data_IF_944155059922
#
_entry.id   IF_944155059922
#
_cell.length_a   1.000
_cell.length_b   1.000
_cell.length_c   1.000
_cell.angle_alpha   90.00
_cell.angle_beta   90.00
_cell.angle_gamma   90.00
#
_symmetry.space_group_name_H-M   'P 1'
#
loop_
_entity.id
_entity.type
_entity.pdbx_description
1 polymer ?
#
# COMPACT_ATOMS: atom_id res chain seq x y z
N UNK A 1 13.92 -7.48 0.99
CA UNK A 1 15.07 -8.51 -0.28
C UNK A 1 15.72 -7.62 -0.91
N UNK A 2 16.89 -8.41 -0.75
CA UNK A 2 18.30 -8.05 -1.14
C UNK A 2 18.53 -8.51 -2.85
N UNK A 3 18.85 -7.36 -3.60
CA UNK A 3 19.05 -8.13 -5.09
C UNK A 3 20.51 -7.48 -5.02
N UNK A 4 21.52 -8.42 -5.53
CA UNK A 4 22.91 -7.95 -5.93
C UNK A 4 23.06 -8.64 -7.07
N UNK A 5 24.24 -7.28 -7.73
CA UNK A 5 24.09 -7.35 -8.91
C UNK A 5 26.06 -7.05 -9.40
N UNK A 6 26.48 -7.88 -9.90
CA UNK A 6 28.24 -7.67 -10.10
C UNK A 6 28.25 -8.02 -11.83
N UNK A 7 29.14 -6.51 -12.29
CA UNK A 7 29.22 -6.72 -13.29
C UNK A 7 31.16 -7.75 -13.68
N UNK A 8 31.44 -8.24 -14.98
CA UNK A 8 32.69 -8.25 -14.67
C UNK A 8 32.98 -8.18 -16.75
N UNK A 9 34.30 -8.05 -16.62
CA UNK A 9 34.79 -7.23 -17.71
C UNK A 9 36.02 -7.91 -18.06
N UNK A 10 35.84 -8.60 -19.14
CA UNK A 10 37.59 -8.99 -19.50
C UNK A 10 38.13 -7.86 -20.34
N UNK A 11 38.85 -7.72 -19.80
CA UNK A 11 40.19 -6.76 -20.87
C UNK A 11 40.52 -7.43 -22.28
N UNK A 12 40.30 -6.87 -23.11
CA UNK A 12 40.84 -7.52 -24.54
C UNK A 12 41.71 -8.18 -24.54
N UNK A 13 41.88 -9.92 -24.27
CA UNK A 13 42.70 -10.73 -25.01
C UNK A 13 42.88 -10.19 -26.56
N UNK A 14 44.26 -10.25 -26.96
CA UNK A 14 44.03 -10.10 -28.43
C UNK A 14 43.32 -11.05 -29.71
N UNK A 15 42.12 -11.01 -29.44
CA UNK A 15 41.52 -11.63 -30.28
C UNK A 15 40.05 -10.76 -31.00
N UNK A 16 40.00 -10.99 -32.08
CA UNK A 16 38.68 -9.89 -32.74
C UNK A 16 37.32 -9.57 -32.79
N UNK A 17 37.09 -10.74 -31.12
CA UNK A 17 35.49 -10.83 -30.63
C UNK A 17 35.26 -9.48 -29.63
N UNK A 18 35.94 -8.72 -29.47
CA UNK A 18 35.64 -7.79 -27.94
C UNK A 18 35.60 -8.32 -27.34
N UNK A 19 35.41 -7.04 -25.99
CA UNK A 19 35.53 -7.45 -24.54
C UNK A 19 33.78 -7.79 -24.05
N UNK A 20 33.95 -8.85 -23.63
CA UNK A 20 32.71 -9.71 -23.00
C UNK A 20 32.55 -9.41 -21.51
N UNK A 21 31.40 -9.24 -21.35
CA UNK A 21 30.58 -8.37 -19.80
C UNK A 21 29.73 -9.38 -19.54
N UNK A 22 29.93 -9.98 -18.12
CA UNK A 22 28.89 -10.61 -17.46
C UNK A 22 28.23 -9.81 -15.96
N UNK A 23 27.16 -9.96 -16.18
CA UNK A 23 26.11 -9.66 -15.43
C UNK A 23 25.61 -10.81 -14.76
N UNK A 24 25.83 -10.77 -13.13
CA UNK A 24 25.52 -11.54 -12.79
C UNK A 24 24.63 -11.16 -11.36
N UNK A 25 23.31 -11.86 -11.33
CA UNK A 25 22.06 -10.92 -10.49
C UNK A 25 21.85 -12.25 -9.59
N UNK A 26 21.81 -11.84 -8.58
CA UNK A 26 21.27 -12.98 -7.29
C UNK A 26 20.29 -12.33 -6.47
N UNK A 27 19.36 -13.06 -5.81
CA UNK A 27 18.36 -12.68 -4.49
C UNK A 27 18.87 -13.44 -3.66
N UNK A 28 19.20 -13.65 -2.47
CA UNK A 28 19.27 -14.64 -1.51
C UNK A 28 18.13 -14.94 -1.00
N UNK A 29 17.09 -14.08 -0.85
CA UNK A 29 15.54 -14.53 -0.27
C UNK A 29 14.95 -13.62 -0.91
N UNK A 30 14.07 -14.48 -1.79
CA UNK A 30 13.34 -13.89 -2.74
C UNK A 30 11.92 -13.69 -2.13
N UNK A 31 10.62 -12.95 -2.76
CA UNK A 31 9.46 -12.75 -2.13
C UNK A 31 8.56 -14.12 -1.72
N UNK A 32 8.70 -15.11 -2.52
CA UNK A 32 8.40 -16.44 -2.35
C UNK A 32 9.19 -17.49 -1.30
N UNK A 33 10.67 -16.94 -1.31
CA UNK A 33 11.33 -17.68 0.08
C UNK A 33 12.30 -18.12 -0.23
N UNK A 34 12.43 -18.52 -2.06
CA UNK A 34 13.66 -19.08 -2.81
C UNK A 34 14.50 -17.88 -2.86
N UNK A 35 15.61 -18.36 -3.50
CA UNK A 35 16.93 -17.84 -3.56
C UNK A 35 17.17 -18.01 -5.22
N UNK A 36 17.53 -16.99 -6.34
CA UNK A 36 17.50 -17.17 -7.12
C UNK A 36 18.69 -16.73 -7.98
N UNK A 37 19.72 -17.10 -8.88
CA UNK A 37 20.59 -16.67 -9.63
C UNK A 37 20.61 -16.32 -11.28
N UNK A 38 20.80 -15.20 -11.86
CA UNK A 38 20.54 -15.01 -12.74
C UNK A 38 22.19 -14.82 -13.06
N UNK A 39 22.52 -15.41 -14.64
CA UNK A 39 23.91 -14.93 -15.27
C UNK A 39 23.50 -14.84 -17.05
N UNK A 40 23.76 -13.59 -16.97
CA UNK A 40 24.27 -12.97 -17.97
C UNK A 40 24.99 -12.25 -18.67
N UNK A 41 25.32 -12.19 -20.45
CA UNK A 41 26.42 -12.37 -20.58
C UNK A 41 25.97 -11.43 -21.59
N UNK A 42 26.57 -10.57 -22.32
CA UNK A 42 27.20 -9.74 -23.15
C UNK A 42 28.15 -9.42 -24.19
N UNK A 43 28.69 -9.09 -25.50
CA UNK A 43 29.44 -8.59 -25.76
C UNK A 43 29.48 -6.99 -26.31
N UNK A 44 31.21 -6.19 -26.36
CA UNK A 44 30.54 -4.92 -26.68
C UNK A 44 29.54 -4.82 -28.06
N UNK A 45 29.49 -5.47 -28.96
CA UNK A 45 28.69 -5.61 -30.00
C UNK A 45 27.20 -5.33 -30.04
N UNK A 46 26.88 -6.27 -28.73
CA UNK A 46 25.38 -6.66 -28.28
C UNK A 46 24.44 -5.78 -28.06
N UNK A 47 23.56 -5.90 -28.51
CA UNK A 47 22.31 -4.59 -28.33
C UNK A 47 21.62 -5.14 -26.74
N UNK A 48 21.65 -6.31 -26.34
CA UNK A 48 21.01 -6.49 -25.15
C UNK A 48 22.28 -7.85 -24.39
N UNK A 49 21.33 -8.24 -23.14
CA UNK A 49 22.19 -8.89 -22.08
C UNK A 49 21.60 -10.16 -22.91
N UNK A 50 22.00 -11.39 -22.88
CA UNK A 50 21.80 -12.68 -23.83
C UNK A 50 22.00 -13.30 -21.74
N UNK A 51 20.68 -13.90 -21.84
CA UNK A 51 20.54 -14.95 -20.74
C UNK A 51 21.36 -16.40 -20.24
N UNK A 52 22.30 -16.48 -19.73
CA UNK A 52 23.11 -17.61 -19.75
C UNK A 52 22.64 -18.84 -18.62
N UNK A 53 22.13 -18.76 -17.35
CA UNK A 53 21.76 -19.07 -16.57
C UNK A 53 20.66 -18.43 -15.79
N UNK A 54 19.58 -19.11 -15.31
CA UNK A 54 18.74 -18.59 -14.85
C UNK A 54 18.11 -19.97 -13.85
N UNK A 55 18.16 -19.42 -12.42
CA UNK A 55 18.12 -21.11 -11.59
C UNK A 55 17.46 -20.51 -10.58
N UNK A 56 16.11 -21.30 -9.98
CA UNK A 56 15.20 -20.91 -8.68
C UNK A 56 16.04 -22.06 -7.65
N UNK A 57 16.09 -21.39 -6.43
CA UNK A 57 16.72 -22.73 -5.57
C UNK A 57 15.67 -22.58 -4.44
N UNK A 58 15.57 -23.98 -3.99
CA UNK A 58 15.30 -24.19 -2.67
C UNK A 58 14.75 -22.61 -2.00
N UNK A 59 14.44 -22.86 -0.36
CA UNK A 59 14.49 -22.03 0.19
C UNK A 59 15.25 -22.27 1.18
N UNK A 60 15.58 -23.80 1.86
CA UNK A 60 16.71 -24.48 2.37
C UNK A 60 17.39 -24.43 1.87
N UNK A 61 18.50 -24.00 2.35
CA UNK A 61 19.99 -23.84 1.70
C UNK A 61 20.24 -23.11 0.54
N UNK A 62 19.57 -22.60 -0.18
CA UNK A 62 19.20 -21.91 -1.27
C UNK A 62 20.19 -20.38 -0.96
N UNK A 63 20.10 -19.60 0.07
CA UNK A 63 20.81 -18.55 0.05
C UNK A 63 22.36 -19.16 -0.16
N UNK A 64 22.68 -19.76 0.77
CA UNK A 64 24.17 -20.16 0.74
C UNK A 64 24.79 -20.98 -0.71
N UNK A 65 23.86 -21.57 -1.11
CA UNK A 65 24.14 -22.05 -2.72
C UNK A 65 24.22 -20.91 -4.06
N UNK A 66 23.16 -20.21 -3.40
CA UNK A 66 23.82 -18.86 -4.28
C UNK A 66 25.03 -17.98 -3.89
N UNK A 67 25.23 -18.13 -2.96
CA UNK A 67 26.68 -17.01 -2.72
C UNK A 67 27.34 -18.23 -2.67
N UNK A 68 27.75 -19.65 -2.46
CA UNK A 68 29.13 -20.19 -2.75
C UNK A 68 28.98 -20.28 -4.31
N UNK A 69 28.20 -20.22 -4.96
CA UNK A 69 27.88 -20.17 -6.88
C UNK A 69 28.56 -19.23 -6.85
N UNK A 70 28.25 -17.78 -6.47
CA UNK A 70 29.07 -16.54 -6.80
C UNK A 70 30.57 -16.36 -6.38
N UNK A 71 30.93 -17.08 -5.07
CA UNK A 71 32.25 -17.32 -4.47
C UNK A 71 33.51 -17.93 -5.58
N UNK A 72 32.65 -19.27 -6.20
CA UNK A 72 33.49 -20.18 -7.05
C UNK A 72 33.81 -19.58 -8.21
N UNK A 73 32.21 -18.90 -9.01
CA UNK A 73 32.83 -18.13 -9.95
C UNK A 73 33.47 -16.85 -9.90
N UNK A 74 33.57 -16.34 -8.98
CA UNK A 74 34.48 -14.98 -8.51
C UNK A 74 36.37 -15.88 -8.95
N UNK A 75 36.19 -16.67 -8.15
CA UNK A 75 37.48 -17.51 -7.94
C UNK A 75 37.96 -18.25 -9.46
N UNK A 76 37.10 -18.30 -10.63
CA UNK A 76 37.07 -18.80 -11.50
C UNK A 76 37.37 -17.76 -13.10
N UNK A 77 36.86 -16.96 -12.65
CA UNK A 77 36.67 -15.83 -13.52
C UNK A 77 38.25 -15.05 -13.28
N UNK A 78 38.76 -14.83 -12.39
CA UNK A 78 39.75 -14.24 -11.58
C UNK A 78 40.87 -14.95 -11.82
N UNK A 79 41.01 -16.29 -12.29
CA UNK A 79 41.95 -17.14 -12.87
C UNK A 79 42.16 -16.96 -14.55
N UNK A 80 40.80 -16.23 -14.95
CA UNK A 80 40.78 -16.15 -16.50
C UNK A 80 41.30 -14.55 -16.63
N UNK A 81 41.69 -14.16 -15.72
CA UNK A 81 42.20 -12.75 -16.23
C UNK A 81 40.80 -11.69 -16.16
N UNK A 82 39.78 -12.11 -15.76
CA UNK A 82 38.36 -10.94 -15.75
C UNK A 82 38.45 -10.14 -14.58
N UNK A 83 38.26 -9.04 -14.71
CA UNK A 83 38.02 -8.18 -13.20
C UNK A 83 36.46 -7.30 -13.12
N UNK A 84 36.21 -7.95 -11.67
CA UNK A 84 34.84 -7.15 -11.42
C UNK A 84 35.07 -5.66 -11.57
N UNK A 85 34.00 -4.95 -11.70
CA UNK A 85 33.54 -3.54 -12.30
C UNK A 85 33.31 -2.75 -11.81
N UNK A 86 33.30 -1.40 -10.74
CA UNK A 86 32.18 -0.49 -10.58
C UNK A 86 31.39 0.38 -11.42
N UNK A 87 29.94 0.11 -11.22
CA UNK A 87 29.06 0.87 -11.65
C UNK A 87 28.27 1.24 -11.03
N UNK A 88 28.29 2.88 -11.69
CA UNK A 88 27.57 3.83 -10.89
C UNK A 88 25.93 4.67 -10.95
N UNK A 89 25.34 3.53 -12.35
CA UNK A 89 24.00 3.90 -12.40
C UNK A 89 23.52 2.49 -12.12
N UNK A 90 22.15 2.29 -11.89
CA UNK A 90 21.37 1.26 -11.54
C UNK A 90 20.74 0.61 -12.18
N UNK A 91 20.38 -1.04 -12.39
CA UNK A 91 19.68 -1.49 -13.25
C UNK A 91 19.77 -2.12 -14.55
N UNK A 92 20.36 -1.44 -15.16
CA UNK A 92 20.64 -1.45 -16.94
C UNK A 92 22.02 -1.15 -16.73
N UNK A 93 22.95 -1.50 -17.13
CA UNK A 93 24.13 -1.74 -17.41
C UNK A 93 23.72 -2.21 -19.01
N UNK A 94 23.88 -1.43 -19.81
CA UNK A 94 24.56 -2.14 -21.66
C UNK A 94 25.88 -2.03 -21.65
N UNK A 95 26.50 -2.21 -22.57
CA UNK A 95 27.28 -2.69 -23.13
C UNK A 95 27.92 -1.64 -23.85
N UNK A 96 27.55 -0.69 -24.44
CA UNK A 96 27.78 0.47 -24.87
C UNK A 96 28.45 1.39 -23.54
N UNK A 97 27.74 1.55 -22.69
CA UNK A 97 28.60 2.02 -21.43
C UNK A 97 29.93 1.67 -20.50
N UNK A 98 30.79 0.80 -21.47
CA UNK A 98 31.61 0.27 -20.61
C UNK A 98 33.09 0.59 -20.25
N UNK A 99 32.93 2.35 -21.14
CA UNK A 99 34.22 3.43 -20.90
C UNK A 99 34.47 4.21 -19.86
N UNK A 100 33.18 3.67 -19.29
CA UNK A 100 33.62 4.99 -17.80
C UNK A 100 33.78 3.77 -16.18
N UNK A 101 33.77 2.96 -16.30
CA UNK A 101 33.76 2.24 -15.36
C UNK A 101 35.11 1.64 -15.09
N UNK A 102 35.54 1.08 -13.58
CA UNK A 102 36.69 1.16 -12.91
C UNK A 102 37.00 -0.35 -12.74
N UNK A 103 37.97 -1.19 -12.52
CA UNK A 103 38.23 -2.15 -11.38
C UNK A 103 37.49 -1.87 -10.25
N UNK A 104 36.99 -3.01 -9.66
CA UNK A 104 37.37 -2.72 -7.78
C UNK A 104 38.40 -3.36 -7.38
N UNK A 105 38.72 -2.66 -6.27
CA UNK A 105 39.52 -2.97 -5.66
C UNK A 105 39.68 -3.93 -4.54
N UNK A 106 40.43 -4.70 -4.19
CA UNK A 106 40.49 -5.46 -3.14
C UNK A 106 39.93 -5.88 -2.32
N UNK A 107 39.96 -4.90 -1.13
CA UNK A 107 38.47 -4.20 -0.37
C UNK A 107 37.27 -4.32 -0.76
N UNK A 108 37.12 -3.52 -1.60
CA UNK A 108 35.25 -3.79 -2.57
C UNK A 108 35.22 -5.42 -2.81
N UNK A 109 35.89 -5.85 -3.39
CA UNK A 109 35.53 -6.96 -3.56
C UNK A 109 35.24 -7.91 -2.36
N UNK A 110 35.87 -7.55 -1.44
CA UNK A 110 35.58 -8.31 0.27
C UNK A 110 34.72 -7.78 0.81
N UNK A 111 34.45 -6.42 0.57
CA UNK A 111 33.36 -5.46 1.34
C UNK A 111 31.72 -6.15 0.68
N UNK A 112 31.73 -6.45 -0.39
CA UNK A 112 30.13 -7.24 -1.36
C UNK A 112 30.47 -8.51 -0.47
N UNK A 113 31.66 -9.42 -0.64
CA UNK A 113 31.40 -10.43 0.03
C UNK A 113 30.96 -10.07 1.39
N UNK A 114 31.68 -9.77 2.04
CA UNK A 114 30.92 -9.28 3.53
C UNK A 114 29.23 -9.48 3.59
N UNK A 115 28.69 -8.66 3.12
CA UNK A 115 27.67 -8.67 2.52
C UNK A 115 27.08 -9.16 2.23
N UNK A 116 27.12 -10.09 1.27
CA UNK A 116 26.70 -11.30 1.01
C UNK A 116 26.38 -12.43 1.82
N UNK A 117 27.93 -12.68 2.90
CA UNK A 117 27.73 -13.74 3.97
C UNK A 117 26.53 -12.85 4.38
N UNK A 118 26.55 -11.83 5.05
CA UNK A 118 25.48 -11.43 6.13
C UNK A 118 23.67 -11.59 5.64
N UNK A 119 24.05 -11.32 4.53
CA UNK A 119 22.53 -11.94 3.98
C UNK A 119 22.39 -13.07 3.85
N UNK A 120 23.34 -13.87 3.68
CA UNK A 120 23.02 -15.59 3.96
C UNK A 120 22.87 -16.07 5.16
N UNK A 121 22.67 -15.23 6.17
CA UNK A 121 23.15 -15.78 7.25
C UNK A 121 24.34 -16.17 8.08
N UNK A 122 25.50 -16.16 7.45
CA UNK A 122 26.69 -16.37 7.68
C UNK A 122 28.00 -15.64 7.84
N UNK A 123 27.76 -15.13 9.36
CA UNK A 123 28.28 -13.86 9.99
C UNK A 123 29.76 -14.12 10.51
N UNK A 124 29.69 -15.56 10.67
CA UNK A 124 31.37 -15.61 10.60
C UNK A 124 32.49 -15.11 9.21
N UNK A 125 32.03 -15.53 8.51
CA UNK A 125 32.54 -15.55 7.36
C UNK A 125 32.06 -13.99 6.50
N UNK A 126 31.31 -13.63 6.99
CA UNK A 126 31.40 -11.81 7.20
C UNK A 126 31.84 -11.28 7.64
N UNK A 127 32.71 -11.10 9.13
CA UNK A 127 33.38 -10.55 9.40
C UNK A 127 35.12 -11.20 9.68
N UNK A 128 35.07 -12.22 8.88
CA UNK A 128 36.38 -12.74 8.82
C UNK A 128 36.88 -11.77 7.24
N UNK A 129 35.96 -11.68 6.46
CA UNK A 129 35.79 -11.17 5.16
C UNK A 129 36.11 -9.36 5.43
N UNK A 130 36.02 -9.06 6.72
CA UNK A 130 35.79 -7.61 6.72
C UNK A 130 37.23 -7.51 7.69
N UNK A 131 37.57 -7.85 8.47
CA UNK A 131 38.78 -8.02 9.05
C UNK A 131 39.99 -8.28 8.04
N UNK A 132 39.47 -8.63 6.89
CA UNK A 132 40.73 -8.60 5.39
C UNK A 132 40.92 -7.22 5.19
N UNK A 133 39.91 -5.88 5.11
CA UNK A 133 39.96 -5.14 4.38
C UNK A 133 40.81 -4.36 5.23
N UNK A 134 42.24 -3.71 4.46
CA UNK A 134 43.13 -3.23 4.87
C UNK A 134 43.32 -1.85 5.20
N UNK A 135 42.22 -1.46 3.85
CA UNK A 135 42.17 0.20 3.68
C UNK A 135 40.72 0.40 4.01
N UNK A 136 39.79 -0.25 4.47
CA UNK A 136 38.87 -0.06 4.18
C UNK A 136 37.98 0.23 6.23
N UNK A 137 38.45 0.03 6.70
CA UNK A 137 38.50 0.55 8.45
C UNK A 137 37.77 1.76 8.64
N UNK A 138 37.57 2.86 8.15
CA UNK A 138 37.23 4.55 8.07
C UNK A 138 36.13 4.66 6.90
N UNK A 139 35.92 3.50 6.04
CA UNK A 139 34.61 3.81 5.32
C UNK A 139 33.29 3.58 5.57
N UNK A 140 32.22 4.54 5.82
CA UNK A 140 31.22 4.48 5.93
C UNK A 140 30.46 3.14 5.70
N UNK A 141 30.30 2.70 4.68
CA UNK A 141 30.12 1.33 3.99
C UNK A 141 30.63 0.08 5.00
N UNK A 142 32.02 0.17 5.43
CA UNK A 142 32.24 -0.81 6.08
C UNK A 142 31.57 -0.69 7.19
N UNK A 143 31.67 0.05 7.95
CA UNK A 143 30.87 0.27 9.32
C UNK A 143 29.33 -0.41 9.37
N UNK A 144 28.51 0.21 8.23
CA UNK A 144 27.29 -0.69 7.63
C UNK A 144 27.85 -2.15 8.01
N UNK A 145 28.09 -2.64 7.26
CA UNK A 145 28.50 -3.87 6.90
C UNK A 145 28.80 -4.72 8.03
N UNK A 146 30.08 -4.20 9.22
CA UNK A 146 30.22 -4.61 10.23
C UNK A 146 28.98 -4.40 11.76
N UNK A 147 28.86 -3.46 11.39
CA UNK A 147 27.20 -2.98 12.41
C UNK A 147 25.78 -4.40 12.22
N UNK A 148 25.91 -4.89 11.01
CA UNK A 148 25.02 -5.30 10.62
C UNK A 148 25.37 -7.04 10.95
N UNK A 149 26.36 -7.45 10.13
CA UNK A 149 27.12 -8.75 10.67
C UNK A 149 26.97 -8.71 12.44
N UNK A 150 28.00 -8.23 13.32
CA UNK A 150 27.69 -7.98 14.38
C UNK A 150 26.32 -7.95 15.08
N UNK A 151 25.33 -7.42 14.47
CA UNK A 151 23.96 -7.35 15.56
C UNK A 151 22.89 -8.59 14.66
N UNK A 152 23.83 -8.84 13.83
CA UNK A 152 23.16 -10.15 14.00
C UNK A 152 23.63 -11.74 14.34
N UNK A 153 24.56 -11.58 14.97
CA UNK A 153 25.11 -12.83 15.24
C UNK A 153 24.79 -12.67 16.69
N UNK A 154 24.75 -11.24 17.39
CA UNK A 154 24.22 -11.17 18.85
C UNK A 154 22.85 -11.89 18.95
N UNK A 155 21.96 -11.16 17.70
CA UNK A 155 20.61 -11.92 17.88
C UNK A 155 20.25 -13.60 17.75
N UNK A 156 21.33 -14.17 16.63
CA UNK A 156 21.27 -15.48 16.49
C UNK A 156 21.67 -16.46 17.93
N UNK A 157 22.58 -15.76 18.90
CA UNK A 157 23.42 -16.49 19.73
C UNK A 157 22.77 -15.74 20.99
N UNK A 158 21.88 -14.95 21.73
CA UNK A 158 21.14 -14.35 22.59
C UNK A 158 21.65 -14.72 24.10
N UNK A 159 22.38 -14.16 25.20
CA UNK A 159 22.96 -14.63 26.54
C UNK A 159 24.30 -13.59 26.57
N UNK A 160 25.15 -14.36 27.43
CA UNK A 160 25.82 -13.05 27.73
C UNK A 160 27.35 -13.40 26.45
N UNK A 161 27.35 -14.87 25.99
CA UNK A 161 27.89 -14.80 24.83
C UNK A 161 27.58 -13.59 23.91
N UNK A 162 26.91 -12.96 23.42
CA UNK A 162 26.07 -11.76 22.47
C UNK A 162 26.79 -10.30 23.27
N UNK A 163 27.24 -10.14 24.38
CA UNK A 163 27.48 -8.69 24.75
C UNK A 163 28.83 -7.66 23.91
N UNK A 164 29.87 -8.69 23.40
CA UNK A 164 30.72 -8.30 23.01
C UNK A 164 30.30 -7.98 21.16
N UNK A 165 29.35 -9.05 20.23
CA UNK A 165 29.03 -8.43 19.08
C UNK A 165 28.04 -6.98 19.39
N UNK A 166 27.06 -7.23 20.46
CA UNK A 166 26.05 -6.33 20.59
C UNK A 166 27.00 -4.60 21.06
N UNK A 167 28.03 -4.45 21.69
CA UNK A 167 28.53 -4.21 22.24
C UNK A 167 29.72 -3.57 20.62
N UNK A 168 30.26 -4.13 19.89
CA UNK A 168 30.54 -3.54 18.60
C UNK A 168 29.85 -3.64 17.46
N UNK A 169 28.56 -3.73 17.44
CA UNK A 169 27.41 -3.72 16.63
C UNK A 169 26.66 -1.97 17.16
N UNK A 170 26.99 -1.46 18.25
CA UNK A 170 26.41 -0.37 18.53
C UNK A 170 27.79 1.07 18.33
N UNK A 171 29.05 0.00 18.64
CA UNK A 171 30.07 1.09 18.38
C UNK A 171 30.20 1.72 16.36
N UNK A 172 29.40 0.81 15.90
CA UNK A 172 29.69 0.70 14.67
C UNK A 172 28.18 1.71 14.50
N UNK A 173 27.27 1.79 15.13
CA UNK A 173 25.84 2.19 14.46
C UNK A 173 26.25 3.68 15.44
N UNK A 174 27.32 4.17 16.35
CA UNK A 174 26.99 5.27 16.98
C UNK A 174 28.42 5.98 15.45
N UNK A 175 29.40 5.40 15.29
CA UNK A 175 29.97 6.44 14.26
C UNK A 175 28.86 6.54 13.08
N UNK A 176 27.99 5.09 12.39
CA UNK A 176 27.07 5.81 11.48
C UNK A 176 26.78 6.90 11.70
N UNK A 177 26.10 7.28 13.03
CA UNK A 177 24.88 8.09 13.27
C UNK A 177 25.92 9.58 13.59
N UNK A 178 26.80 9.38 14.12
CA UNK A 178 27.85 10.59 14.40
C UNK A 178 28.00 11.23 13.03
N UNK A 179 28.25 10.46 12.22
CA UNK A 179 29.21 11.03 10.90
C UNK A 179 28.20 11.32 9.88
N UNK A 180 26.58 10.98 10.38
CA UNK A 180 25.55 11.24 9.03
C UNK A 180 25.20 13.22 9.93
N UNK A 181 25.26 12.78 11.15
CA UNK A 181 25.36 15.00 11.62
C UNK A 181 26.21 15.67 11.10
N UNK A 182 27.99 14.93 11.45
CA UNK A 182 28.79 15.71 10.66
C UNK A 182 29.03 16.15 9.50
N UNK A 183 28.32 15.41 8.43
CA UNK A 183 28.20 15.45 6.74
C UNK A 183 26.46 15.73 6.38
N UNK A 184 26.42 16.52 5.96
CA UNK A 184 25.42 17.08 4.86
C UNK A 184 25.53 16.33 4.07
N UNK A 185 25.03 15.47 4.29
CA UNK A 185 25.20 13.69 3.16
C UNK A 185 26.44 14.25 2.52
N UNK A 186 27.38 12.65 2.76
CA UNK A 186 28.47 12.28 1.91
C UNK A 186 28.23 12.51 0.40
N UNK A 187 29.22 13.02 -0.32
CA UNK A 187 28.45 13.41 -1.68
C UNK A 187 28.55 12.23 -2.95
N UNK A 188 27.31 11.81 -3.49
CA UNK A 188 26.92 11.08 -4.01
C UNK A 188 27.61 10.19 -4.85
N UNK A 189 28.96 10.81 -5.09
CA UNK A 189 29.61 10.49 -6.30
C UNK A 189 31.05 9.67 -5.45
N UNK A 190 31.05 9.33 -3.70
CA UNK A 190 31.95 8.64 -3.49
C UNK A 190 31.51 7.40 -2.92
N UNK A 191 29.96 7.13 -3.13
CA UNK A 191 29.69 5.87 -2.50
C UNK A 191 29.53 4.55 -3.25
N UNK A 192 29.69 3.98 -2.43
CA UNK A 192 30.12 2.41 -2.98
C UNK A 192 28.61 1.48 -2.62
N UNK A 193 27.90 1.48 -3.67
CA UNK A 193 26.95 0.81 -3.19
C UNK A 193 26.43 -0.42 -3.61
N UNK A 194 26.51 -1.52 -2.69
CA UNK A 194 25.71 -2.91 -2.35
C UNK A 194 24.41 -3.11 -2.50
N UNK A 195 23.57 -3.42 -3.56
CA UNK A 195 22.34 -4.20 -3.12
C UNK A 195 21.56 -3.11 -3.21
N UNK A 196 20.24 -3.38 -2.83
CA UNK A 196 19.23 -2.13 -2.68
C UNK A 196 19.00 -1.87 -1.27
N UNK A 197 20.00 -2.56 -0.20
CA UNK A 197 19.71 -2.15 1.06
C UNK A 197 21.14 -1.57 1.73
N UNK A 198 21.99 -0.89 0.50
CA UNK A 198 22.63 -0.24 1.10
C UNK A 198 22.37 0.91 0.29
N UNK A 199 21.91 1.10 -0.28
CA UNK A 199 21.44 2.48 -1.60
C UNK A 199 21.54 4.01 -0.85
N UNK A 200 21.36 4.32 -0.07
CA UNK A 200 20.76 5.30 0.49
C UNK A 200 21.04 5.49 2.09
N UNK A 201 21.74 7.10 2.30
CA UNK A 201 22.05 6.68 4.09
C UNK A 201 21.38 7.40 4.55
N UNK A 202 20.16 7.83 4.18
CA UNK A 202 18.91 7.64 4.94
C UNK A 202 18.28 6.28 5.68
N UNK A 203 18.78 5.04 4.66
CA UNK A 203 18.66 3.54 5.13
C UNK A 203 19.42 3.02 6.32
N UNK A 204 20.60 3.40 6.08
CA UNK A 204 21.72 2.87 6.29
C UNK A 204 22.10 4.06 7.73
N UNK A 205 21.40 5.46 8.20
CA UNK A 205 21.13 5.95 9.24
C UNK A 205 19.67 5.28 10.05
N UNK A 206 18.42 4.65 9.70
CA UNK A 206 17.81 4.65 10.01
C UNK A 206 18.58 2.94 10.96
N UNK A 207 18.68 2.10 9.52
CA UNK A 207 19.11 0.48 10.74
C UNK A 207 19.86 0.87 11.75
N UNK A 208 21.15 1.87 11.56
CA UNK A 208 22.02 2.30 12.60
C UNK A 208 21.53 2.64 14.40
N UNK A 209 20.17 3.71 13.28
CA UNK A 209 20.08 3.76 15.00
C UNK A 209 18.95 2.91 15.45
N UNK A 210 18.10 2.05 14.99
CA UNK A 210 17.51 0.79 14.97
C UNK A 210 18.11 -0.47 15.48
N UNK A 211 19.56 -0.22 15.36
CA UNK A 211 20.12 -1.16 16.06
C UNK A 211 20.83 -0.67 17.56
N UNK A 212 21.09 0.54 17.82
CA UNK A 212 21.50 1.13 19.11
C UNK A 212 19.76 1.19 20.06
N UNK A 213 18.85 1.89 19.37
CA UNK A 213 18.00 0.96 19.97
C UNK A 213 17.36 0.18 20.36
N UNK A 214 17.12 -0.95 19.87
CA UNK A 214 17.33 -2.51 20.13
C UNK A 214 18.31 -3.10 21.35
N UNK A 215 19.28 -2.50 21.13
CA UNK A 215 20.28 -2.82 22.77
C UNK A 215 19.94 -2.07 23.41
N UNK A 216 19.41 -1.09 23.58
CA UNK A 216 19.01 0.15 24.58
C UNK A 216 17.80 -0.57 25.21
N UNK A 217 16.89 -0.88 24.50
CA UNK A 217 15.74 -1.63 24.83
C UNK A 217 16.21 -3.20 25.37
N UNK A 218 16.49 -4.39 25.16
CA UNK A 218 16.75 -5.31 25.37
C UNK A 218 17.72 -5.93 25.96
N UNK A 219 18.90 -5.07 26.20
CA UNK A 219 20.38 -5.59 27.08
C UNK A 219 20.57 -4.45 27.96
N UNK A 220 20.36 -3.40 27.01
CA UNK A 220 20.87 -2.11 28.62
C UNK A 220 19.97 -2.09 29.21
N UNK A 221 18.57 -1.99 29.11
CA UNK A 221 17.55 -1.34 29.76
C UNK A 221 17.08 0.18 29.57
N UNK A 222 17.84 0.89 28.70
CA UNK A 222 17.64 2.14 28.50
C UNK A 222 16.19 2.66 27.87
N UNK A 223 15.14 2.67 28.18
CA UNK A 223 14.29 3.07 26.89
C UNK A 223 14.29 4.73 26.74
N UNK A 224 14.69 5.42 27.54
CA UNK A 224 14.47 6.32 27.43
C UNK A 224 15.58 6.99 26.24
N UNK A 225 16.91 6.22 25.92
CA UNK A 225 17.61 6.21 25.44
C UNK A 225 16.94 5.73 24.14
N UNK A 226 16.73 5.11 24.07
CA UNK A 226 16.19 4.18 23.15
C UNK A 226 15.17 4.96 22.27
N UNK A 227 14.31 5.85 22.82
CA UNK A 227 13.17 6.64 21.87
C UNK A 227 13.95 7.46 21.11
N UNK A 228 14.82 8.86 21.63
CA UNK A 228 16.12 8.90 21.44
C UNK A 228 16.56 8.70 19.89
N UNK A 229 16.96 7.36 20.06
CA UNK A 229 17.47 6.24 18.38
C UNK A 229 16.58 6.13 17.63
N UNK A 230 15.57 5.60 18.09
CA UNK A 230 14.47 5.78 17.68
C UNK A 230 13.56 6.78 16.88
N UNK A 231 13.59 8.31 17.21
CA UNK A 231 13.66 9.55 16.79
C UNK A 231 14.40 10.31 15.38
N UNK A 232 15.42 9.45 15.81
CA UNK A 232 16.72 9.77 14.27
C UNK A 232 16.32 8.57 13.63
N UNK A 233 16.24 7.64 13.41
CA UNK A 233 15.38 6.82 12.39
C UNK A 233 13.90 7.20 11.87
N UNK A 234 13.10 7.83 12.33
CA UNK A 234 11.83 7.74 11.98
C UNK A 234 11.81 9.33 11.41
N UNK A 235 12.81 10.36 11.64
CA UNK A 235 13.79 11.48 10.76
C UNK A 235 13.81 11.11 9.60
N UNK A 236 14.28 10.07 9.06
CA UNK A 236 14.89 9.05 7.88
C UNK A 236 13.42 9.48 7.01
N UNK A 237 12.08 9.18 7.28
CA UNK A 237 11.23 8.65 6.44
C UNK A 237 10.89 7.23 6.32
N UNK A 238 12.01 6.58 6.65
CA UNK A 238 12.24 5.14 6.39
C UNK A 238 11.46 4.02 7.38
N UNK A 239 10.37 5.08 7.82
CA UNK A 239 9.44 3.66 8.56
C UNK A 239 9.66 1.91 8.52
N UNK A 240 9.97 1.19 9.54
CA UNK A 240 9.34 0.11 9.12
C UNK A 240 8.30 -0.27 10.57
N UNK A 241 7.74 -1.97 10.14
CA UNK A 241 6.99 -2.40 11.16
C UNK A 241 7.70 -2.20 12.76
N UNK A 242 9.65 -3.09 11.98
CA UNK A 242 9.98 -3.25 13.27
C UNK A 242 10.51 -2.07 13.78
N UNK A 243 11.05 -1.23 13.63
CA UNK A 243 11.38 0.34 14.05
C UNK A 243 9.94 0.66 15.16
N UNK A 244 8.95 0.63 14.58
CA UNK A 244 7.48 0.83 15.15
C UNK A 244 7.41 0.25 16.32
N UNK A 245 7.77 -1.34 15.99
CA UNK A 245 7.31 -1.92 17.43
C UNK A 245 8.23 -1.73 18.56
N UNK A 246 9.74 -1.62 18.02
CA UNK A 246 10.54 -1.01 19.26
C UNK A 246 10.38 0.49 19.62
N UNK A 247 9.38 1.18 19.48
CA UNK A 247 8.85 2.18 19.84
C UNK A 247 7.85 2.28 20.64
N UNK A 248 6.91 1.01 20.36
CA UNK A 248 5.74 0.43 21.43
C UNK A 248 5.97 -0.18 22.49
N UNK A 249 6.95 -0.89 22.30
CA UNK A 249 8.20 -1.32 23.68
C UNK A 249 8.53 -0.38 24.49
N UNK A 250 9.12 0.52 24.19
CA UNK A 250 10.12 1.89 24.73
C UNK A 250 8.88 2.77 25.54
N UNK A 251 7.51 3.17 24.55
CA UNK A 251 6.64 3.82 25.39
C UNK A 251 6.16 3.20 26.17
N UNK A 252 5.90 1.62 26.38
CA UNK A 252 5.46 0.95 27.38
C UNK A 252 6.41 0.81 28.77
N UNK A 253 7.28 0.30 28.77
CA UNK A 253 8.49 0.43 29.52
C UNK A 253 8.10 1.74 30.29
N UNK A 254 8.35 3.44 29.21
CA UNK A 254 8.18 4.51 30.12
C UNK A 254 6.83 4.75 30.63
N UNK A 255 5.95 3.22 30.57
CA UNK A 255 4.37 3.44 31.34
C UNK A 255 4.04 4.93 30.26
N UNK A 256 3.63 5.43 29.49
CA UNK A 256 3.15 6.04 28.42
C UNK A 256 2.46 5.28 27.56
N UNK A 257 1.69 4.72 27.82
CA UNK A 257 0.48 3.28 27.68
C UNK A 257 -0.29 3.83 26.35
N UNK A 258 -0.89 5.27 26.40
CA UNK A 258 -1.67 5.69 25.37
C UNK A 258 -1.30 6.02 23.95
N UNK A 259 0.14 6.12 24.01
CA UNK A 259 1.13 6.68 22.80
C UNK A 259 1.30 5.67 22.56
N UNK A 260 1.44 4.36 23.20
CA UNK A 260 2.31 2.90 22.98
C UNK A 260 0.92 2.82 22.23
N UNK A 261 -0.23 2.91 22.46
CA UNK A 261 -1.71 1.99 21.74
C UNK A 261 -1.96 2.79 20.55
N UNK A 262 -1.88 4.09 20.38
CA UNK A 262 -2.42 5.09 18.91
C UNK A 262 -0.96 4.57 18.13
N UNK A 263 0.56 4.35 18.46
CA UNK A 263 1.14 3.97 17.83
C UNK A 263 0.80 2.87 17.31
N UNK A 264 0.58 1.24 17.97
CA UNK A 264 0.23 0.09 17.75
C UNK A 264 -1.16 0.12 17.06
N UNK A 265 -1.81 0.91 16.96
CA UNK A 265 -3.31 0.52 16.26
C UNK A 265 -3.17 1.36 14.64
N UNK A 266 -1.94 2.54 14.85
CA UNK A 266 -2.20 3.40 13.58
C UNK A 266 -1.39 2.52 12.64
N UNK A 267 -0.20 1.47 13.05
CA UNK A 267 0.12 0.79 12.34
C UNK A 267 0.30 -0.62 11.84
N UNK A 268 -1.35 -0.74 12.68
CA UNK A 268 -1.70 -2.49 12.68
C UNK A 268 -0.53 -3.42 13.25
N UNK A 269 0.48 -3.33 14.04
CA UNK A 269 1.18 -3.86 14.50
C UNK A 269 0.88 -5.79 15.34
N UNK A 270 1.57 -6.65 15.06
CA UNK A 270 1.70 -7.94 15.39
C UNK A 270 1.78 -8.10 16.31
N UNK A 271 1.79 -7.66 17.68
CA UNK A 271 2.00 -7.86 18.84
C UNK A 271 1.22 -8.10 19.89
N UNK A 272 1.51 -9.63 20.09
CA UNK A 272 0.67 -10.70 20.86
C UNK A 272 0.25 -9.78 22.21
N UNK A 273 1.64 -9.58 22.98
CA UNK A 273 1.67 -9.35 24.04
C UNK A 273 1.14 -7.63 24.52
N UNK A 274 0.98 -7.02 23.18
CA UNK A 274 -0.14 -5.77 23.47
C UNK A 274 -1.44 -5.92 23.04
N UNK A 275 -1.82 -6.84 22.12
CA UNK A 275 -2.96 -6.92 21.90
C UNK A 275 -4.11 -7.68 22.78
N UNK A 276 -3.32 -8.72 23.81
CA UNK A 276 -3.75 -9.64 25.33
C UNK A 276 -3.87 -8.40 26.44
N UNK A 277 -3.18 -7.48 26.16
CA UNK A 277 -3.03 -6.69 27.27
C UNK A 277 -4.40 -5.49 27.92
N UNK A 278 -5.03 -6.05 29.23
CA UNK A 278 -5.95 -5.17 29.71
C UNK A 278 -6.16 -3.88 29.38
N UNK A 279 -5.38 -3.11 28.90
CA UNK A 279 -4.94 -1.71 28.86
C UNK A 279 -5.31 -1.19 27.58
N UNK A 280 -4.89 -2.47 26.45
CA UNK A 280 -4.91 -1.94 24.88
C UNK A 280 -6.42 -2.35 24.87
N UNK A 281 -6.98 -3.50 25.42
CA UNK A 281 -8.44 -3.51 25.10
C UNK A 281 -9.25 -2.64 25.36
N UNK A 282 -9.13 -2.27 26.88
CA UNK A 282 -9.88 -0.71 27.44
C UNK A 282 -9.94 0.38 26.17
N UNK A 283 -8.58 0.44 25.69
CA UNK A 283 -8.14 1.65 24.98
C UNK A 283 -9.06 1.36 23.93
N UNK A 284 -9.01 0.35 23.45
CA UNK A 284 -9.83 0.13 21.44
C UNK A 284 -11.38 -0.01 22.24
N UNK A 285 -11.77 -0.29 23.47
CA UNK A 285 -12.97 0.06 23.73
C UNK A 285 -13.69 1.05 24.20
N UNK A 286 -13.32 1.83 24.60
CA UNK A 286 -12.74 3.82 24.75
C UNK A 286 -13.04 4.21 22.91
N UNK A 287 -12.34 4.09 22.60
CA UNK A 287 -11.81 4.46 21.23
C UNK A 287 -13.07 4.09 19.88
N UNK A 288 -13.93 2.61 20.61
CA UNK A 288 -15.03 2.36 19.82
C UNK A 288 -16.35 3.22 20.64
N UNK A 289 -16.57 3.42 21.97
CA UNK A 289 -17.60 4.16 22.53
C UNK A 289 -17.41 5.34 22.43
N UNK A 290 -16.12 6.25 21.99
CA UNK A 290 -16.11 7.56 21.44
C UNK A 290 -16.44 8.05 20.07
N UNK A 291 -16.55 7.11 19.18
CA UNK A 291 -16.86 7.04 17.63
C UNK A 291 -18.34 6.70 18.04
N UNK A 292 -18.61 5.81 18.67
CA UNK A 292 -19.97 5.61 18.65
C UNK A 292 -21.06 6.70 19.40
N UNK A 293 -20.37 7.44 20.39
CA UNK A 293 -20.74 8.64 21.07
C UNK A 293 -21.07 9.47 19.76
N UNK A 294 -19.85 10.33 19.29
CA UNK A 294 -19.82 10.97 18.33
C UNK A 294 -21.00 10.66 17.18
N UNK A 295 -21.27 9.64 17.26
CA UNK A 295 -21.79 8.78 15.27
C UNK A 295 -23.11 9.51 15.90
N UNK A 296 -23.64 8.86 17.39
CA UNK A 296 -24.88 8.94 18.32
C UNK A 296 -24.72 10.93 18.56
N UNK A 297 -24.18 11.34 18.92
CA UNK A 297 -23.98 12.93 18.79
C UNK A 297 -24.68 13.70 17.25
N UNK A 298 -23.91 12.84 16.00
CA UNK A 298 -24.50 13.56 14.90
C UNK A 298 -25.43 13.32 14.30
N UNK A 299 -25.61 11.98 14.54
CA UNK A 299 -26.86 12.10 14.47
C UNK A 299 -28.29 12.37 14.78
N UNK A 300 -28.43 12.60 16.53
CA UNK A 300 -29.05 13.52 17.54
C UNK A 300 -28.98 15.13 16.77
N UNK A 301 -28.36 15.66 16.27
CA UNK A 301 -28.05 17.00 15.43
C UNK A 301 -28.70 16.86 13.98
N UNK A 302 -28.77 15.69 13.47
CA UNK A 302 -29.36 16.01 12.34
C UNK A 302 -30.81 16.88 11.79
N UNK A 303 -30.52 17.56 11.11
CA UNK A 303 -32.28 18.18 10.72
C UNK A 303 -32.61 17.88 9.55
N UNK A 304 -33.85 18.19 9.15
CA UNK A 304 -34.80 17.39 8.21
C UNK A 304 -35.72 18.31 8.28
N UNK A 305 -35.59 19.36 6.86
CA UNK A 305 -36.11 20.14 6.33
C UNK A 305 -37.29 19.77 5.17
N UNK A 306 -38.48 20.17 5.01
CA UNK A 306 -39.26 19.64 4.16
C UNK A 306 -40.00 21.12 3.62
N UNK A 307 -39.69 21.15 2.00
CA UNK A 307 -39.96 22.32 1.27
C UNK A 307 -41.04 21.93 0.52
N UNK A 308 -42.30 22.65 0.53
CA UNK A 308 -43.81 22.97 -0.41
C UNK A 308 -42.64 23.10 -1.69
N UNK A 309 -43.79 21.96 -2.65
CA UNK A 309 -43.33 22.56 -4.17
C UNK A 309 -44.75 22.33 -5.05
N UNK A 310 -44.35 22.90 -6.42
CA UNK A 310 -45.72 23.01 -6.74
C UNK A 310 -46.50 21.68 -7.29
N UNK A 311 -47.77 21.50 -7.30
CA UNK A 311 -49.25 20.52 -7.10
C UNK A 311 -48.80 20.32 -8.47
N UNK A 312 -49.12 18.84 -8.72
CA UNK A 312 -49.32 18.88 -10.58
C UNK A 312 -50.88 19.56 -11.04
N UNK A 313 -50.89 19.93 -12.22
CA UNK A 313 -51.98 20.54 -12.66
C UNK A 313 -52.51 19.41 -13.78
N UNK A 314 -54.03 19.78 -14.12
CA UNK A 314 -54.61 18.81 -14.67
C UNK A 314 -54.32 18.25 -16.09
N UNK A 315 -53.21 19.16 -16.51
CA UNK A 315 -52.73 19.04 -18.21
C UNK A 315 -51.52 17.41 -17.61
N UNK A 316 -50.51 17.82 -16.75
CA UNK A 316 -49.89 17.36 -16.73
C UNK A 316 -49.95 15.81 -16.39
N UNK A 317 -50.98 15.39 -15.09
CA UNK A 317 -51.72 14.66 -14.83
C UNK A 317 -52.36 13.74 -16.02
N UNK A 318 -52.96 14.33 -17.44
CA UNK A 318 -53.11 13.90 -17.83
C UNK A 318 -52.11 13.15 -19.11
N UNK A 319 -50.70 14.03 -19.16
CA UNK A 319 -49.98 13.69 -19.54
C UNK A 319 -49.02 12.61 -19.33
N UNK A 320 -48.89 12.13 -17.63
CA UNK A 320 -48.85 11.04 -16.69
C UNK A 320 -49.51 9.94 -17.64
N UNK A 321 -51.00 9.67 -17.39
CA UNK A 321 -51.75 9.07 -17.57
C UNK A 321 -51.77 8.37 -18.68
N UNK A 322 -50.87 9.19 -20.02
CA UNK A 322 -51.02 8.82 -21.78
C UNK A 322 -49.81 7.97 -21.48
N UNK A 323 -48.44 7.81 -20.47
CA UNK A 323 -47.69 7.15 -20.68
C UNK A 323 -48.00 5.88 -19.69
N UNK A 324 -48.39 6.14 -18.38
CA UNK A 324 -48.62 5.17 -17.41
C UNK A 324 -50.31 5.37 -17.21
N UNK A 325 -50.58 3.61 -17.67
CA UNK A 325 -51.85 3.84 -17.58
C UNK A 325 -52.41 3.66 -16.19
N UNK A 326 -51.88 3.41 -15.13
CA UNK A 326 -52.03 2.83 -13.74
C UNK A 326 -51.69 3.34 -12.96
N UNK A 327 -50.90 4.39 -12.45
CA UNK A 327 -50.18 5.06 -11.70
C UNK A 327 -50.25 4.47 -10.29
N UNK A 328 -49.82 4.81 -9.45
CA UNK A 328 -50.16 4.38 -7.93
C UNK A 328 -51.35 5.28 -6.91
N UNK A 329 -52.24 5.66 -6.79
CA UNK A 329 -53.10 6.47 -5.85
C UNK A 329 -52.26 7.29 -5.14
N UNK A 330 -51.35 6.41 -4.29
CA UNK A 330 -50.64 7.13 -3.37
C UNK A 330 -49.53 8.36 -3.77
N UNK A 331 -49.54 7.54 -5.17
CA UNK A 331 -48.26 8.66 -5.95
C UNK A 331 -48.68 10.05 -6.55
N UNK A 332 -49.80 9.56 -6.83
CA UNK A 332 -51.04 10.83 -7.76
C UNK A 332 -51.50 11.46 -6.25
N UNK A 333 -51.85 10.85 -5.36
CA UNK A 333 -51.92 12.03 -4.08
C UNK A 333 -51.08 12.63 -3.70
N UNK A 334 -49.98 11.90 -3.81
CA UNK A 334 -48.62 13.18 -3.39
C UNK A 334 -48.30 14.17 -4.24
N UNK A 335 -48.15 14.02 -5.30
CA UNK A 335 -47.96 14.93 -6.33
C UNK A 335 -48.77 16.05 -6.90
N UNK A 336 -50.50 15.75 -6.15
CA UNK A 336 -51.27 16.76 -6.50
C UNK A 336 -51.52 17.65 -5.32
N UNK A 337 -50.55 17.22 -4.52
CA UNK A 337 -50.45 18.50 -3.00
C UNK A 337 -49.73 18.87 -2.98
N UNK A 338 -49.73 20.30 -2.70
CA UNK A 338 -48.04 21.02 -2.51
C UNK A 338 -47.10 20.72 -1.41
N UNK A 339 -47.64 20.02 -0.48
CA UNK A 339 -46.76 19.70 0.77
C UNK A 339 -45.73 18.54 0.28
N UNK A 340 -44.66 19.05 0.70
CA UNK A 340 -42.89 17.62 1.34
C UNK A 340 -42.79 17.09 -0.38
N UNK A 341 -41.99 17.98 -0.95
CA UNK A 341 -42.07 18.11 -2.15
C UNK A 341 -40.45 17.46 -2.45
N UNK A 342 -39.90 18.35 -1.56
CA UNK A 342 -38.03 18.18 -0.89
C UNK A 342 -38.43 17.69 0.28
N UNK A 343 -37.23 17.01 0.73
CA UNK A 343 -36.57 16.38 1.50
C UNK A 343 -35.02 16.91 1.66
N UNK A 344 -34.65 17.47 2.44
CA UNK A 344 -33.32 18.51 2.93
C UNK A 344 -32.86 17.30 3.72
N UNK A 345 -31.94 16.84 4.07
CA UNK A 345 -30.76 16.02 4.81
C UNK A 345 -29.63 17.11 5.76
N UNK A 346 -29.81 17.63 6.40
CA UNK A 346 -28.80 19.03 7.19
C UNK A 346 -27.87 18.11 8.07
N UNK A 347 -26.67 17.69 8.21
CA UNK A 347 -25.50 16.90 8.43
C UNK A 347 -23.98 18.30 8.89
N UNK A 348 -24.42 19.30 10.01
CA UNK A 348 -23.67 20.61 10.07
C UNK A 348 -23.31 21.80 8.82
N UNK A 349 -22.77 21.00 8.02
CA UNK A 349 -22.32 22.18 6.67
C UNK A 349 -22.69 21.45 5.41
N UNK A 350 -22.97 20.26 5.35
CA UNK A 350 -23.28 19.33 4.65
C UNK A 350 -24.86 19.00 4.52
N UNK A 351 -25.33 19.23 3.31
CA UNK A 351 -27.09 18.93 3.02
C UNK A 351 -27.04 17.97 1.78
N UNK A 352 -28.20 16.65 2.01
CA UNK A 352 -28.17 16.41 1.21
C UNK A 352 -29.91 16.75 0.80
N UNK A 353 -30.01 16.47 -0.43
CA UNK A 353 -31.68 16.84 -0.80
C UNK A 353 -31.98 16.12 -2.08
N UNK A 354 -33.49 15.39 -1.24
CA UNK A 354 -33.56 14.40 -2.23
C UNK A 354 -35.53 15.65 -2.78
N UNK A 355 -35.32 15.51 -4.05
CA UNK A 355 -36.71 16.42 -4.67
C UNK A 355 -37.26 15.54 -5.49
N UNK A 356 -38.69 15.98 -5.50
CA UNK A 356 -39.73 15.22 -6.23
C UNK A 356 -39.54 15.28 -7.47
N UNK A 357 -39.65 15.01 -8.61
CA UNK A 357 -39.39 15.84 -9.77
C UNK A 357 -40.86 16.22 -10.15
N UNK A 358 -41.22 17.45 -11.02
CA UNK A 358 -42.37 17.60 -11.71
C UNK A 358 -42.52 16.39 -12.67
N UNK A 359 -44.02 16.46 -13.39
CA UNK A 359 -44.23 14.77 -14.42
C UNK A 359 -43.20 15.40 -15.73
N UNK A 360 -42.98 16.84 -16.59
CA UNK A 360 -42.34 16.57 -17.37
C UNK A 360 -41.09 15.96 -17.08
N UNK A 361 -40.24 16.67 -15.98
CA UNK A 361 -38.88 15.80 -15.67
C UNK A 361 -38.83 14.65 -15.13
N UNK A 362 -39.47 14.08 -14.58
CA UNK A 362 -39.93 13.02 -14.51
C UNK A 362 -39.75 12.06 -15.53
N UNK A 363 -40.81 12.16 -16.74
CA UNK A 363 -41.02 11.66 -17.87
C UNK A 363 -39.88 11.96 -18.47
N UNK A 364 -38.91 13.05 -18.84
CA UNK A 364 -37.63 13.09 -19.39
C UNK A 364 -36.25 12.25 -18.73
N UNK A 365 -36.27 12.42 -17.64
CA UNK A 365 -35.28 11.14 -17.11
C UNK A 365 -35.83 9.99 -16.98
N UNK A 366 -36.85 9.53 -17.33
CA UNK A 366 -37.76 7.87 -17.75
C UNK A 366 -36.50 7.94 -19.16
N UNK A 367 -36.87 8.58 -20.49
CA UNK A 367 -36.50 8.53 -21.61
C UNK A 367 -34.82 8.86 -21.01
N UNK A 368 -34.64 9.61 -20.54
CA UNK A 368 -33.04 9.48 -20.14
C UNK A 368 -32.50 7.61 -19.79
N UNK A 369 -33.52 7.22 -18.89
CA UNK A 369 -32.91 5.51 -18.39
C UNK A 369 -33.16 5.12 -19.56
N UNK A 370 -34.37 4.93 -20.38
CA UNK A 370 -34.19 3.96 -21.39
C UNK A 370 -33.19 4.54 -22.38
N UNK A 371 -32.95 5.37 -22.86
CA UNK A 371 -31.83 5.61 -23.67
C UNK A 371 -30.37 4.75 -23.41
N UNK A 372 -30.22 5.25 -21.90
CA UNK A 372 -28.98 4.90 -21.31
C UNK A 372 -28.91 3.12 -21.40
N UNK A 373 -29.95 2.73 -21.05
CA UNK A 373 -29.87 1.03 -21.61
C UNK A 373 -29.97 0.47 -22.90
N UNK A 374 -30.30 1.42 -23.80
CA UNK A 374 -30.04 1.21 -25.15
C UNK A 374 -28.88 1.39 -25.47
N UNK A 375 -27.89 2.35 -24.98
CA UNK A 375 -26.72 2.46 -25.42
C UNK A 375 -25.58 1.71 -25.53
N UNK A 376 -25.78 0.92 -24.35
CA UNK A 376 -24.63 -0.33 -24.31
C UNK A 376 -25.36 -1.79 -25.09
N UNK A 377 -26.35 -1.53 -25.95
CA UNK A 377 -26.58 -2.53 -27.15
C UNK A 377 -25.59 -2.99 -28.13
N UNK A 378 -25.03 -1.84 -28.36
CA UNK A 378 -24.12 -1.34 -29.84
C UNK A 378 -22.87 -1.76 -29.30
N UNK A 379 -22.64 -1.24 -28.21
CA UNK A 379 -21.19 -0.89 -27.71
C UNK A 379 -20.45 -1.62 -27.16
N UNK A 380 -21.17 -2.22 -25.89
CA UNK A 380 -20.77 -3.36 -25.45
C UNK A 380 -21.97 -4.74 -24.95
N UNK A 381 -22.23 -5.16 -25.26
CA UNK A 381 -22.90 -6.38 -25.45
C UNK A 381 -23.04 -7.25 -24.15
N UNK A 382 -21.75 -7.63 -23.95
CA UNK A 382 -21.43 -8.52 -22.33
C UNK A 382 -21.90 -7.73 -21.24
N UNK A 383 -21.59 -6.34 -20.85
CA UNK A 383 -22.02 -5.07 -19.86
C UNK A 383 -23.82 -4.91 -20.38
N UNK A 384 -24.16 -5.24 -21.34
CA UNK A 384 -25.62 -4.63 -21.64
C UNK A 384 -26.04 -6.41 -20.81
N UNK A 385 -26.09 -7.92 -20.99
CA UNK A 385 -26.50 -8.89 -20.94
C UNK A 385 -26.35 -9.27 -18.96
N UNK A 386 -25.13 -8.36 -18.90
CA UNK A 386 -25.07 -8.47 -17.11
C UNK A 386 -26.21 -7.41 -16.55
N UNK A 387 -26.48 -6.19 -17.09
CA UNK A 387 -27.56 -5.16 -16.89
C UNK A 387 -29.36 -5.72 -17.19
N UNK A 388 -29.22 -6.43 -17.80
CA UNK A 388 -30.56 -7.03 -18.19
C UNK A 388 -30.91 -7.98 -17.63
N UNK A 389 -29.49 -8.81 -17.13
CA UNK A 389 -29.81 -9.97 -16.10
C UNK A 389 -30.25 -9.39 -14.63
N UNK A 390 -29.34 -8.55 -14.48
CA UNK A 390 -29.64 -7.91 -12.92
C UNK A 390 -30.94 -7.14 -12.81
N UNK A 391 -31.29 -6.56 -13.73
CA UNK A 391 -32.91 -6.02 -13.83
C UNK A 391 -33.75 -7.30 -13.76
N UNK A 392 -33.90 -8.22 -14.35
CA UNK A 392 -34.16 -10.12 -14.73
C UNK A 392 -34.56 -10.14 -13.57
N UNK A 393 -33.40 -10.47 -13.03
CA UNK A 393 -33.19 -10.87 -11.69
C UNK A 393 -34.26 -9.87 -10.19
N UNK A 394 -33.92 -8.89 -10.32
CA UNK A 394 -34.90 -8.14 -9.40
C UNK A 394 -36.40 -7.57 -9.99
N UNK A 395 -36.93 -8.44 -10.58
CA UNK A 395 -38.07 -9.13 -11.41
C UNK A 395 -39.04 -7.57 -11.80
N UNK A 396 -38.16 -6.42 -12.34
CA UNK A 396 -38.55 -5.16 -12.16
C UNK A 396 -38.91 -5.05 -13.94
N UNK A 397 -39.45 -4.47 -14.50
CA UNK A 397 -39.56 -3.74 -16.57
C UNK A 397 -39.44 -2.49 -16.10
N UNK A 398 -38.34 -1.69 -16.59
CA UNK A 398 -38.11 -0.33 -17.02
C UNK A 398 -38.18 0.01 -17.42
N UNK A 399 -39.47 -0.18 -18.59
CA UNK A 399 -40.36 0.43 -19.33
C UNK A 399 -41.94 0.83 -18.29
N UNK A 400 -41.70 0.25 -17.04
CA UNK A 400 -42.97 0.49 -15.86
C UNK A 400 -42.21 0.96 -14.67
N UNK A 401 -41.07 1.42 -14.75
CA UNK A 401 -40.26 2.11 -13.96
C UNK A 401 -40.40 4.10 -14.42
N UNK A 402 -41.01 4.67 -12.68
CA UNK A 402 -40.96 6.18 -13.63
C UNK A 402 -40.15 6.63 -12.18
N UNK A 403 -38.91 7.38 -12.55
CA UNK A 403 -38.00 8.12 -12.30
C UNK A 403 -38.84 9.62 -11.20
N UNK A 404 -38.86 9.30 -9.98
CA UNK A 404 -39.98 10.47 -9.21
C UNK A 404 -39.06 11.02 -8.46
N UNK A 405 -37.91 10.63 -7.77
CA UNK A 405 -37.02 11.76 -7.04
C UNK A 405 -35.62 11.33 -6.81
N UNK A 406 -35.02 12.28 -7.01
CA UNK A 406 -33.66 12.37 -7.40
C UNK A 406 -33.25 13.95 -7.73
N UNK A 407 -31.54 14.21 -7.67
CA UNK A 407 -31.01 15.45 -8.68
C UNK A 407 -31.42 15.72 -9.80
N UNK A 408 -31.56 16.53 -10.58
CA UNK A 408 -32.08 17.05 -11.86
C UNK A 408 -30.38 16.78 -12.98
N UNK A 409 -29.41 16.85 -11.69
CA UNK A 409 -28.00 16.78 -12.48
C UNK A 409 -27.44 15.70 -12.12
N UNK A 410 -28.14 14.86 -11.21
CA UNK A 410 -27.80 12.63 -10.51
C UNK A 410 -28.37 12.07 -12.09
N UNK A 411 -27.74 11.01 -12.35
CA UNK A 411 -28.36 10.04 -13.14
C UNK A 411 -29.01 8.89 -11.92
N UNK A 412 -28.77 9.10 -10.68
CA UNK A 412 -29.26 7.85 -9.87
C UNK A 412 -30.50 8.57 -8.91
N UNK A 413 -31.33 7.56 -9.09
CA UNK A 413 -32.42 8.60 -8.60
C UNK A 413 -34.05 7.19 -8.04
N UNK A 414 -34.87 7.95 -7.07
CA UNK A 414 -35.57 6.80 -6.64
C UNK A 414 -37.01 6.55 -7.91
N UNK A 415 -37.12 5.52 -8.28
CA UNK A 415 -38.20 4.67 -9.57
C UNK A 415 -39.02 3.84 -8.71
N UNK A 416 -40.64 4.67 -9.24
CA UNK A 416 -41.43 4.04 -8.70
C UNK A 416 -42.09 3.09 -9.98
N UNK A 417 -42.59 1.65 -9.59
CA UNK A 417 -43.16 0.93 -9.63
C UNK A 417 -44.20 1.36 -10.51
N UNK A 418 -45.21 1.22 -11.79
CA UNK A 418 -46.42 1.67 -12.33
C UNK A 418 -47.10 0.60 -12.37
N UNK A 419 -46.58 -0.08 -13.07
CA UNK A 419 -47.67 -1.50 -13.08
C UNK A 419 -46.99 -2.80 -12.81
N UNK A 420 -47.54 -3.88 -12.50
CA UNK A 420 -47.37 -5.60 -12.53
C UNK A 420 -47.33 -5.90 -11.11
N UNK A 421 -46.64 -6.58 -10.17
CA UNK A 421 -46.56 -7.33 -8.99
C UNK A 421 -45.93 -6.16 -8.01
N UNK A 422 -46.71 -5.71 -7.28
CA UNK A 422 -45.92 -4.51 -5.92
C UNK A 422 -45.66 -3.27 -7.20
N UNK A 423 -47.10 -2.92 -8.04
CA UNK A 423 -47.11 -1.94 -7.97
C UNK A 423 -47.40 -0.41 -6.87
N UNK A 424 -47.00 0.74 -7.11
CA UNK A 424 -46.28 1.45 -6.01
C UNK A 424 -45.70 1.44 -5.48
N UNK A 425 -44.65 0.44 -5.39
CA UNK A 425 -43.19 -0.15 -4.37
C UNK A 425 -42.32 1.06 -5.48
N UNK A 426 -41.17 1.45 -4.83
CA UNK A 426 -39.83 2.19 -4.70
C UNK A 426 -39.11 1.54 -4.79
N UNK A 427 -38.22 1.85 -6.07
CA UNK A 427 -36.72 1.08 -5.70
C UNK A 427 -35.74 2.25 -6.13
N UNK A 428 -34.57 2.02 -5.87
CA UNK A 428 -33.09 2.87 -5.94
C UNK A 428 -32.78 2.62 -7.29
N UNK A 429 -32.37 3.28 -7.92
CA UNK A 429 -31.25 3.23 -9.23
C UNK A 429 -30.51 3.66 -9.50
N UNK A 430 -28.82 3.07 -9.07
CA UNK A 430 -27.52 3.85 -9.07
C UNK A 430 -26.78 3.59 -10.65
N UNK A 431 -26.03 4.40 -10.77
CA UNK A 431 -25.72 4.44 -12.44
C UNK A 431 -24.13 4.32 -12.29
N UNK A 432 -23.42 3.83 -10.93
CA UNK A 432 -22.13 3.53 -10.84
C UNK A 432 -21.91 1.82 -11.14
N UNK A 433 -20.70 1.18 -11.98
CA UNK A 433 -20.58 0.19 -12.93
C UNK A 433 -21.14 -1.19 -12.16
N UNK A 434 -22.12 -1.13 -11.33
CA UNK A 434 -22.45 -2.45 -11.21
C UNK A 434 -24.33 -1.69 -10.70
N UNK A 435 -25.11 -1.70 -11.71
CA UNK A 435 -26.77 -1.67 -11.62
C UNK A 435 -26.99 -2.26 -10.68
N UNK A 436 -27.37 -1.63 -9.60
CA UNK A 436 -28.32 -2.12 -8.57
C UNK A 436 -29.79 -1.50 -8.71
N UNK A 437 -30.85 -2.69 -8.37
CA UNK A 437 -32.62 -1.88 -8.51
C UNK A 437 -33.04 -2.61 -6.93
N UNK A 438 -33.04 -1.96 -5.73
CA UNK A 438 -33.28 -2.60 -4.95
C UNK A 438 -34.45 -1.93 -4.72
N UNK A 439 -35.37 -2.94 -3.74
CA UNK A 439 -36.43 -2.26 -3.59
C UNK A 439 -36.18 -1.73 -2.08
N UNK A 440 -37.31 -0.41 -2.14
CA UNK A 440 -36.92 0.33 -1.29
C UNK A 440 -38.30 0.93 0.07
N UNK A 441 -39.15 1.11 -0.02
CA UNK A 441 -40.35 1.26 0.30
C UNK A 441 -41.95 0.67 -0.40
N UNK A 442 -42.91 -0.04 0.01
CA UNK A 442 -44.00 -0.14 -0.81
C UNK A 442 -44.75 0.85 -1.55
N UNK A 443 -44.33 1.77 -1.20
CA UNK A 443 -45.31 2.87 -1.44
C UNK A 443 -44.62 4.43 -1.74
N UNK A 444 -44.69 4.82 -2.14
CA UNK A 444 -44.28 6.53 -3.03
C UNK A 444 -44.13 7.20 -1.34
N UNK A 445 -45.43 7.67 -0.70
CA UNK A 445 -45.81 8.17 0.48
C UNK A 445 -44.66 7.52 1.44
N UNK A 446 -43.95 6.73 1.59
CA UNK A 446 -43.25 6.31 2.16
C UNK A 446 -41.75 6.61 2.30
N UNK A 447 -41.51 6.97 1.03
CA UNK A 447 -40.23 7.07 0.89
C UNK A 447 -39.46 8.12 1.78
N UNK A 448 -39.94 9.59 2.05
CA UNK A 448 -39.37 10.60 2.62
C UNK A 448 -39.41 9.90 3.79
N UNK A 449 -39.77 9.31 5.16
CA UNK A 449 -40.17 9.05 5.94
C UNK A 449 -39.06 8.02 6.45
N UNK A 450 -38.87 7.08 5.15
CA UNK A 450 -38.30 6.13 5.12
C UNK A 450 -36.37 6.90 5.22
N UNK A 451 -35.97 7.49 4.42
CA UNK A 451 -35.19 8.14 4.43
C UNK A 451 -34.75 8.80 4.86
N UNK A 452 -35.43 9.69 5.87
CA UNK A 452 -35.43 10.18 7.58
C UNK A 452 -35.14 9.18 8.50
N UNK A 453 -35.58 7.81 8.38
CA UNK A 453 -35.24 6.99 9.52
C UNK A 453 -33.92 6.01 8.45
N UNK A 454 -33.56 6.06 7.38
CA UNK A 454 -31.89 5.70 6.89
C UNK A 454 -30.94 6.53 7.51
N UNK A 455 -31.21 7.80 7.24
CA UNK A 455 -30.01 8.93 8.03
C UNK A 455 -29.83 9.00 9.66
N UNK A 456 -31.15 8.70 10.20
CA UNK A 456 -31.22 8.50 11.78
C UNK A 456 -30.14 7.00 12.16
N UNK A 457 -30.56 6.21 11.24
CA UNK A 457 -29.50 5.13 11.37
C UNK A 457 -28.39 4.95 11.03
N UNK A 458 -27.61 6.60 10.60
CA UNK A 458 -26.26 6.58 10.48
C UNK A 458 -26.10 6.20 8.97
N UNK A 459 -26.96 6.03 8.08
CA UNK A 459 -27.05 6.02 6.74
C UNK A 459 -27.72 7.03 6.00
N UNK A 460 -26.82 8.12 5.37
CA UNK A 460 -27.53 9.48 4.41
C UNK A 460 -26.84 8.59 3.14
N UNK A 461 -28.28 8.38 2.22
CA UNK A 461 -28.20 8.14 0.63
C UNK A 461 -27.62 9.32 -0.20
N UNK A 462 -26.65 9.24 -0.55
CA UNK A 462 -25.94 10.05 -1.53
C UNK A 462 -26.92 10.18 -2.88
N UNK A 463 -27.13 10.83 -3.62
CA UNK A 463 -27.17 11.04 -4.68
C UNK A 463 -26.26 11.29 -5.69
#
# INVERSE_FOLDING_TARGET
>A
MTTYTSHWHQAAADNAQGPLLIKITLLPHGYDGHAYWKRQEARASDREFRMVEDLRLDPEGGPQAVLQRLVDLRQALARQGWQEIVVHDSLTLFPKNLLDHRPKTGDECLMDLAALYTECSDHENALAALQRCRHSEQAWYWRTAARRAHANRARANPGPGADGDWAAAVEHAMFIIHQAADTDAAQPHAMYSFGDSYRHTASQLAAAAQTVAEYLLNIAGDPEQAMQALAIADATNHGTSQLQQLKVTALLQLDRSTEAYETHLKWRLQMPEVLESPGYRDFIERQQTQARDAQSQRISQLRFDFSTGTPASESELEQLLRHFQQPSHAYLQWISQAERHQLTVADGENEETYTLFSIPAALDKHEELLGWLALHDESSPELAEEIRSAIADSGIDPRHMLPIVGDANSSDCFLLRTQGPGAGGIYFWAHDECTVFSPIVDRADQLFPWLQAQARAGSTFVL
#
